data_IF_005724139534
#
_entry.id   IF_005724139534
#
_cell.length_a   1.000
_cell.length_b   1.000
_cell.length_c   1.000
_cell.angle_alpha   90.00
_cell.angle_beta   90.00
_cell.angle_gamma   90.00
#
_symmetry.space_group_name_H-M   'P 1'
#
loop_
_entity.id
_entity.type
_entity.pdbx_description
1 polymer ?
#
# COMPACT_ATOMS: atom_id res chain seq x y z
N UNK A 1 -39.44 17.45 55.78
CA UNK A 1 -39.36 16.58 56.11
C UNK A 1 -39.04 16.29 54.77
N UNK A 2 -37.95 15.09 53.93
CA UNK A 2 -38.01 14.28 53.23
C UNK A 2 -36.90 14.02 52.69
N UNK A 3 -35.65 12.87 53.26
CA UNK A 3 -34.35 12.57 52.72
C UNK A 3 -34.71 11.80 51.67
N UNK A 4 -33.83 11.72 50.06
CA UNK A 4 -33.10 10.46 50.10
C UNK A 4 -32.25 11.25 48.83
N UNK A 5 -30.97 10.49 49.25
CA UNK A 5 -29.99 9.45 48.02
C UNK A 5 -29.43 10.38 47.19
N UNK A 6 -28.51 10.58 47.29
CA UNK A 6 -27.29 11.28 46.18
C UNK A 6 -26.44 9.83 46.19
N UNK A 7 -26.87 9.12 44.64
CA UNK A 7 -25.75 8.18 44.11
C UNK A 7 -24.52 8.65 43.76
N UNK A 8 -23.24 8.47 44.51
CA UNK A 8 -21.90 8.54 44.07
C UNK A 8 -21.43 7.68 42.70
N UNK A 9 -21.89 8.43 41.86
CA UNK A 9 -21.39 7.37 40.45
C UNK A 9 -19.70 7.44 40.72
N UNK A 10 -18.94 6.34 40.40
CA UNK A 10 -17.43 5.77 40.65
C UNK A 10 -17.15 6.44 39.27
N UNK A 11 -16.89 7.05 38.69
CA UNK A 11 -15.96 7.18 37.33
C UNK A 11 -14.82 6.44 37.70
N UNK A 12 -14.51 5.41 36.75
CA UNK A 12 -13.32 4.77 36.83
C UNK A 12 -12.52 5.38 35.83
N UNK A 13 -11.77 5.82 35.86
CA UNK A 13 -10.96 5.87 34.50
C UNK A 13 -10.34 5.37 33.88
N UNK A 14 -11.14 5.27 32.33
CA UNK A 14 -10.91 4.64 31.52
C UNK A 14 -9.52 5.07 31.05
N UNK A 15 -8.17 4.19 31.72
CA UNK A 15 -7.02 4.36 30.61
C UNK A 15 -6.84 3.60 28.88
N UNK A 16 -7.18 4.83 28.72
CA UNK A 16 -6.50 5.06 27.56
C UNK A 16 -6.01 4.33 26.93
N UNK A 17 -5.54 3.16 26.82
CA UNK A 17 -4.31 3.19 26.21
C UNK A 17 -3.85 3.96 24.74
N UNK A 18 -3.17 5.00 24.49
CA UNK A 18 -2.51 5.44 23.86
C UNK A 18 -1.50 4.57 23.13
N UNK A 19 -2.07 4.11 21.69
CA UNK A 19 -1.19 3.49 20.85
C UNK A 19 -0.69 5.01 20.56
N UNK A 20 0.90 4.51 20.62
CA UNK A 20 2.06 5.21 20.49
C UNK A 20 2.02 5.55 18.77
N UNK A 21 1.53 6.61 18.57
CA UNK A 21 1.84 6.74 17.17
C UNK A 21 3.25 6.88 16.48
N UNK A 22 3.29 5.89 15.84
CA UNK A 22 4.53 5.48 15.00
C UNK A 22 5.36 6.41 14.78
N UNK A 23 6.57 6.97 14.97
CA UNK A 23 7.28 8.38 14.89
C UNK A 23 7.49 8.06 13.20
N UNK A 24 7.17 9.68 12.63
CA UNK A 24 7.49 9.52 11.27
C UNK A 24 9.22 8.97 10.28
N UNK A 25 9.50 8.47 9.96
CA UNK A 25 10.91 8.09 9.49
C UNK A 25 11.62 9.42 8.78
N UNK A 26 12.92 8.94 9.56
CA UNK A 26 13.98 10.86 9.35
C UNK A 26 14.56 10.46 8.24
N UNK A 27 14.83 9.35 7.56
CA UNK A 27 15.97 9.17 6.48
C UNK A 27 14.66 8.58 5.11
N UNK A 28 15.50 9.46 4.20
CA UNK A 28 14.55 9.51 2.98
C UNK A 28 14.72 7.74 2.27
N UNK A 29 15.73 7.23 2.59
CA UNK A 29 15.29 5.75 2.70
C UNK A 29 14.15 5.07 3.28
N UNK A 30 14.36 4.96 4.54
CA UNK A 30 13.38 4.70 5.44
C UNK A 30 11.65 5.15 5.26
N UNK A 31 11.71 6.58 4.47
CA UNK A 31 10.35 6.84 3.74
C UNK A 31 9.82 6.03 2.66
N UNK A 32 10.90 5.68 1.88
CA UNK A 32 10.85 4.82 0.88
C UNK A 32 10.74 3.25 1.04
N UNK A 33 11.13 2.53 2.49
CA UNK A 33 10.73 1.44 2.51
C UNK A 33 9.41 2.03 3.15
N UNK A 34 8.81 2.37 3.95
CA UNK A 34 7.27 2.51 4.98
C UNK A 34 6.68 2.98 3.72
N UNK A 35 6.81 3.89 2.75
CA UNK A 35 5.88 4.03 1.29
C UNK A 35 5.81 2.37 0.54
N UNK A 36 6.64 1.62 0.10
CA UNK A 36 6.61 0.21 -0.60
C UNK A 36 5.97 -1.05 0.46
N UNK A 37 6.12 -0.72 1.85
CA UNK A 37 5.57 -1.44 2.66
C UNK A 37 3.89 -1.45 2.64
N UNK A 38 3.77 -0.13 3.01
CA UNK A 38 2.26 -0.11 2.42
C UNK A 38 1.79 0.14 0.99
N UNK A 39 1.96 0.36 0.30
CA UNK A 39 1.98 0.26 -1.58
C UNK A 39 1.75 -1.19 -1.72
N UNK A 40 3.05 -2.16 -1.40
CA UNK A 40 2.95 -3.65 -1.53
C UNK A 40 1.91 -4.39 -0.72
N UNK A 41 1.49 -3.87 0.30
CA UNK A 41 0.13 -4.57 0.85
C UNK A 41 -1.27 -3.90 0.09
N UNK A 42 -1.22 -2.96 -0.99
CA UNK A 42 -2.23 -2.14 -1.36
C UNK A 42 -2.85 -1.57 -1.09
N UNK A 43 -2.10 -0.71 -0.29
CA UNK A 43 -2.60 0.57 0.44
C UNK A 43 -3.23 1.53 -0.85
N UNK A 44 -2.41 1.87 -1.67
CA UNK A 44 -2.90 3.07 -2.50
C UNK A 44 -4.03 2.58 -3.82
N UNK A 45 -4.60 1.52 -3.93
CA UNK A 45 -5.45 0.38 -4.66
C UNK A 45 -6.90 1.19 -4.00
N UNK A 46 -6.51 0.81 -2.79
CA UNK A 46 -7.69 0.95 -1.73
C UNK A 46 -8.11 2.52 -0.99
N UNK A 47 -9.21 3.11 -1.12
CA UNK A 47 -9.64 4.28 -0.55
C UNK A 47 -8.80 4.08 0.92
N UNK A 48 -10.02 3.02 1.66
CA UNK A 48 -10.27 3.18 2.70
C UNK A 48 -8.39 2.93 3.76
N UNK A 49 -7.34 2.45 3.25
CA UNK A 49 -5.95 2.45 3.16
C UNK A 49 -5.07 3.43 2.62
N UNK A 50 -5.98 4.19 1.76
CA UNK A 50 -5.17 5.56 0.67
C UNK A 50 -3.97 6.15 1.98
N UNK A 51 -4.70 6.77 3.01
CA UNK A 51 -4.15 7.39 4.43
C UNK A 51 -2.22 7.15 4.41
N UNK A 52 -2.22 5.87 4.51
CA UNK A 52 -1.19 5.11 4.70
C UNK A 52 -0.32 5.61 3.40
N UNK A 53 -0.35 5.33 2.89
CA UNK A 53 0.46 5.91 1.49
C UNK A 53 1.10 7.19 1.44
N UNK A 54 -0.53 8.06 1.15
CA UNK A 54 -0.16 9.58 1.15
C UNK A 54 0.46 9.79 1.81
N UNK A 55 0.39 10.02 3.44
CA UNK A 55 1.61 10.67 4.36
C UNK A 55 3.05 10.65 3.99
N UNK A 56 3.58 9.65 2.73
CA UNK A 56 4.62 9.59 2.63
C UNK A 56 4.95 10.48 1.53
N UNK A 57 3.80 10.95 0.66
CA UNK A 57 4.06 12.07 -0.81
C UNK A 57 3.50 13.11 -0.76
N UNK A 58 3.52 13.83 -1.38
CA UNK A 58 3.05 15.44 -2.39
C UNK A 58 1.63 15.04 -2.87
N UNK A 59 1.14 14.12 -3.22
CA UNK A 59 0.13 13.65 -3.87
C UNK A 59 -1.35 14.35 -3.18
N UNK A 60 -1.82 15.11 -4.09
CA UNK A 60 -2.90 15.65 -3.11
C UNK A 60 -4.44 14.99 -3.54
N UNK A 61 -4.77 14.21 -4.38
CA UNK A 61 -5.34 13.02 -4.29
C UNK A 61 -4.81 11.41 -4.86
N UNK A 62 -5.77 10.41 -4.05
CA UNK A 62 -5.77 9.12 -4.67
C UNK A 62 -5.98 9.47 -5.91
N UNK A 63 -4.92 8.01 -6.47
CA UNK A 63 -4.75 8.01 -7.96
C UNK A 63 -6.11 6.93 -8.32
N UNK A 64 -6.86 6.82 -9.51
CA UNK A 64 -7.19 5.75 -10.03
C UNK A 64 -6.16 5.02 -10.41
N UNK A 65 -6.19 3.54 -10.92
CA UNK A 65 -5.42 2.51 -11.01
C UNK A 65 -6.05 1.53 -11.66
N UNK A 66 -6.26 1.53 -13.33
CA UNK A 66 -7.18 0.23 -13.78
C UNK A 66 -6.28 -1.27 -13.65
N UNK A 67 -4.72 -0.83 -12.49
CA UNK A 67 -4.38 -2.50 -12.32
C UNK A 67 -2.74 -2.33 -11.66
N UNK A 68 -2.34 -3.03 -11.09
CA UNK A 68 -0.81 -3.21 -10.54
C UNK A 68 0.42 -4.03 -11.15
N UNK A 69 1.22 -3.82 -11.08
CA UNK A 69 2.35 -4.73 -11.00
C UNK A 69 2.25 -5.36 -9.92
N UNK A 70 2.87 -7.21 -10.29
CA UNK A 70 2.93 -8.17 -9.24
C UNK A 70 3.59 -8.51 -9.24
N UNK A 71 4.26 -8.11 -7.69
CA UNK A 71 6.19 -8.52 -7.52
C UNK A 71 6.40 -9.48 -6.87
N UNK A 72 7.21 -10.77 -7.12
CA UNK A 72 8.00 -11.37 -6.01
C UNK A 72 8.76 -10.37 -4.56
N UNK A 73 9.53 -10.28 -5.66
CA UNK A 73 10.34 -9.27 -4.12
C UNK A 73 11.04 -7.65 -4.36
N UNK A 74 11.77 -6.90 -3.99
CA UNK A 74 12.00 -5.69 -4.29
C UNK A 74 13.45 -5.59 -3.50
N UNK A 75 14.72 -4.48 -3.77
CA UNK A 75 15.59 -4.07 -3.24
C UNK A 75 15.60 -2.36 -3.61
N UNK A 76 15.68 -1.91 -1.74
CA UNK A 76 16.19 -0.66 -1.98
C UNK A 76 17.68 -0.29 -2.07
N UNK A 77 17.76 0.46 -3.05
CA UNK A 77 19.36 0.85 -3.06
C UNK A 77 19.85 1.96 -2.01
N UNK A 78 20.86 1.98 -1.80
CA UNK A 78 21.57 3.22 -0.81
C UNK A 78 21.31 4.92 -1.58
N UNK A 79 20.07 5.63 -0.70
CA UNK A 79 19.41 6.67 -1.32
C UNK A 79 20.60 7.44 -1.49
N UNK A 80 20.89 8.30 -2.40
CA UNK A 80 21.92 9.93 -2.81
C UNK A 80 21.15 11.19 -2.56
N UNK A 81 21.43 11.77 -1.24
CA UNK A 81 20.89 13.28 -0.67
C UNK A 81 21.91 13.93 -1.48
N UNK A 82 20.83 15.06 -1.44
CA UNK A 82 22.08 16.99 -1.66
C UNK A 82 21.16 17.85 -1.42
N UNK A 83 21.26 18.53 -1.03
CA UNK A 83 20.06 20.07 -1.03
C UNK A 83 19.35 19.75 -0.31
N UNK A 84 18.97 19.22 0.82
CA UNK A 84 17.32 18.81 1.27
C UNK A 84 16.40 18.66 -0.08
N UNK A 85 17.23 17.57 -0.71
CA UNK A 85 16.53 16.45 -2.08
C UNK A 85 17.15 15.49 -1.82
N UNK A 86 16.65 14.05 -2.01
CA UNK A 86 17.29 12.82 -2.38
C UNK A 86 16.25 11.74 -3.25
N UNK A 87 17.49 10.91 -3.93
CA UNK A 87 17.07 10.24 -5.21
C UNK A 87 17.31 9.13 -4.30
N UNK A 88 16.11 7.82 -4.54
CA UNK A 88 16.13 6.67 -4.19
C UNK A 88 15.50 5.53 -4.68
N UNK A 89 16.46 4.55 -5.44
CA UNK A 89 16.23 3.42 -6.02
C UNK A 89 15.61 2.79 -5.74
N UNK A 90 14.88 1.75 -6.34
CA UNK A 90 13.77 0.57 -5.58
C UNK A 90 13.62 -0.56 -7.29
N UNK A 91 14.67 -1.09 -6.84
CA UNK A 91 14.64 -2.33 -8.41
C UNK A 91 13.75 -3.65 -7.84
N UNK A 92 12.94 -4.30 -8.54
CA UNK A 92 11.61 -5.16 -8.36
C UNK A 92 11.92 -6.35 -9.46
N UNK A 93 11.77 -7.55 -8.56
CA UNK A 93 11.47 -8.67 -9.44
C UNK A 93 9.86 -8.55 -9.86
N UNK A 94 9.29 -8.29 -11.44
CA UNK A 94 8.31 -8.43 -11.71
C UNK A 94 7.50 -9.87 -12.03
N UNK A 95 6.65 -10.32 -11.71
CA UNK A 95 6.33 -11.44 -12.43
C UNK A 95 4.85 -10.67 -13.48
N UNK A 96 4.41 -10.09 -13.33
CA UNK A 96 3.61 -9.90 -13.74
C UNK A 96 2.59 -8.70 -14.12
N UNK A 97 1.29 -8.33 -14.34
CA UNK A 97 0.57 -7.27 -14.44
C UNK A 97 -0.64 -7.57 -13.75
N UNK A 98 -1.28 -7.30 -13.00
CA UNK A 98 -2.83 -7.43 -12.92
C UNK A 98 -3.62 -6.27 -13.84
N UNK A 99 -4.46 -6.75 -14.23
CA UNK A 99 -5.09 -6.12 -15.01
C UNK A 99 -6.77 -5.74 -14.99
N UNK A 100 -7.23 -6.17 -13.42
CA UNK A 100 -8.47 -5.96 -12.97
C UNK A 100 -9.17 -7.07 -12.82
N UNK A 101 -9.15 -8.18 -13.68
CA UNK A 101 -9.16 -9.52 -13.84
C UNK A 101 -8.34 -10.48 -13.59
N UNK A 102 -7.08 -10.62 -14.07
CA UNK A 102 -6.41 -11.80 -14.19
C UNK A 102 -5.10 -11.10 -13.99
N UNK A 103 -3.94 -11.82 -13.77
CA UNK A 103 -2.41 -11.29 -14.16
C UNK A 103 -1.84 -11.83 -15.38
N UNK A 104 -1.49 -10.82 -15.88
CA UNK A 104 -1.24 -11.35 -17.14
C UNK A 104 0.75 -11.53 -17.23
N UNK A 105 1.30 -13.02 -16.76
CA UNK A 105 2.38 -13.33 -16.54
C UNK A 105 3.33 -12.42 -17.98
N UNK A 106 4.83 -11.85 -17.02
CA UNK A 106 5.44 -11.37 -18.09
C UNK A 106 6.48 -11.09 -17.08
N UNK A 107 7.43 -12.00 -16.41
CA UNK A 107 8.61 -11.86 -15.59
C UNK A 107 9.95 -11.20 -16.14
N UNK A 108 10.13 -9.68 -15.31
CA UNK A 108 11.06 -9.12 -15.67
C UNK A 108 11.69 -8.09 -14.55
N UNK A 109 12.94 -7.90 -14.56
CA UNK A 109 13.10 -6.91 -13.50
C UNK A 109 12.61 -5.23 -14.37
N UNK A 110 12.26 -4.65 -12.83
CA UNK A 110 11.77 -3.34 -13.57
C UNK A 110 12.36 -2.28 -12.26
N UNK A 111 12.91 -1.04 -12.85
CA UNK A 111 13.54 -0.30 -11.73
C UNK A 111 12.17 1.00 -11.49
N UNK A 112 12.04 1.49 -10.20
CA UNK A 112 11.39 2.75 -9.78
C UNK A 112 12.33 3.77 -8.80
N UNK A 113 12.76 4.92 -9.88
CA UNK A 113 13.58 6.16 -9.48
C UNK A 113 12.58 6.96 -8.64
N UNK A 114 12.64 7.02 -7.32
CA UNK A 114 11.75 7.67 -6.01
C UNK A 114 12.67 9.23 -5.98
N UNK A 115 12.26 10.56 -6.47
CA UNK A 115 12.76 11.62 -5.97
C UNK A 115 11.94 12.13 -4.69
N UNK A 116 12.77 12.57 -3.89
CA UNK A 116 12.22 13.26 -2.10
C UNK A 116 12.54 14.69 -2.15
N UNK A 117 11.78 15.57 -1.34
CA UNK A 117 12.51 16.56 -1.09
C UNK A 117 12.05 16.94 0.77
N UNK A 118 12.97 17.65 1.62
CA UNK A 118 11.99 17.65 2.66
C UNK A 118 10.87 18.96 2.81
N UNK A 119 10.09 18.53 3.52
CA UNK A 119 8.59 19.97 3.48
C UNK A 119 9.21 20.08 5.24
N UNK A 120 9.23 20.93 5.57
CA UNK A 120 9.62 21.05 7.11
C UNK A 120 10.47 20.23 7.62
N UNK A 121 10.52 19.11 8.61
CA UNK A 121 11.08 18.50 9.50
C UNK A 121 10.84 16.94 8.36
N UNK A 122 10.24 16.67 7.51
CA UNK A 122 9.50 15.27 7.17
C UNK A 122 10.14 14.94 5.46
N UNK A 123 10.38 14.14 4.78
CA UNK A 123 11.16 13.88 3.78
C UNK A 123 9.61 13.57 3.02
N UNK A 124 9.29 13.83 1.98
CA UNK A 124 8.10 13.15 1.31
C UNK A 124 8.65 12.80 -0.16
N UNK A 125 7.91 12.11 -0.89
CA UNK A 125 8.05 11.53 -2.34
C UNK A 125 7.37 12.66 -3.22
N UNK A 126 8.18 13.28 -4.42
CA UNK A 126 7.50 14.23 -5.12
C UNK A 126 7.56 13.36 -6.31
N UNK A 127 7.02 14.09 -7.41
CA UNK A 127 6.69 13.67 -8.76
C UNK A 127 5.53 13.34 -9.17
N UNK A 128 5.52 12.32 -9.99
CA UNK A 128 4.03 11.67 -10.60
C UNK A 128 3.93 10.57 -10.16
N UNK A 129 2.47 10.03 -9.54
CA UNK A 129 2.09 8.74 -8.84
C UNK A 129 2.96 7.53 -9.50
N UNK A 130 3.29 7.00 -9.23
CA UNK A 130 3.86 5.53 -9.73
C UNK A 130 2.99 4.14 -9.42
N UNK A 131 2.38 3.98 -10.85
CA UNK A 131 1.64 2.29 -10.61
C UNK A 131 1.93 1.20 -9.18
N UNK A 132 1.20 1.31 -8.43
CA UNK A 132 1.05 0.35 -7.40
C UNK A 132 1.59 -0.88 -7.99
N UNK A 133 2.43 -1.74 -6.60
CA UNK A 133 3.50 -2.87 -6.81
C UNK A 133 3.15 -3.59 -5.74
N UNK A 134 2.21 -4.57 -5.76
CA UNK A 134 1.66 -5.71 -4.74
C UNK A 134 2.74 -6.59 -4.84
N UNK A 135 2.84 -7.05 -3.66
CA UNK A 135 2.84 -8.91 -3.44
C UNK A 135 2.21 -9.64 -3.51
N UNK A 136 2.60 -10.91 -3.97
CA UNK A 136 1.56 -12.16 -4.46
C UNK A 136 0.46 -12.44 -3.54
N UNK A 137 0.76 -12.26 -2.14
CA UNK A 137 0.04 -12.00 -1.00
C UNK A 137 -1.01 -11.19 -1.05
N UNK A 138 -0.90 -9.91 -1.89
CA UNK A 138 -1.94 -8.85 -1.45
C UNK A 138 -2.14 -9.07 -2.70
N UNK A 139 -2.29 -9.60 -4.04
CA UNK A 139 -2.93 -10.07 -5.17
C UNK A 139 -3.89 -11.07 -5.14
N UNK A 140 -3.49 -11.74 -4.84
CA UNK A 140 -4.32 -13.19 -3.94
C UNK A 140 -5.26 -12.81 -4.19
N UNK A 141 -5.97 -12.24 -2.36
CA UNK A 141 -7.43 -11.87 -2.42
C UNK A 141 -8.24 -11.02 -3.43
N UNK A 142 -7.37 -10.36 -4.32
CA UNK A 142 -8.31 -9.19 -5.59
C UNK A 142 -8.57 -10.43 -6.54
N UNK A 143 -7.84 -11.38 -6.82
CA UNK A 143 -8.21 -12.36 -7.57
C UNK A 143 -8.96 -13.39 -7.04
N UNK A 144 -9.09 -13.29 -5.94
CA UNK A 144 -10.47 -14.72 -5.64
C UNK A 144 -11.48 -13.81 -5.25
N UNK A 145 -11.65 -12.50 -5.81
CA UNK A 145 -12.73 -11.85 -5.54
C UNK A 145 -13.37 -11.65 -7.15
N UNK A 146 -12.46 -11.53 -8.11
CA UNK A 146 -12.84 -11.61 -9.87
C UNK A 146 -13.16 -13.32 -9.84
N UNK A 147 -12.77 -14.12 -8.93
CA UNK A 147 -13.29 -15.20 -9.33
C UNK A 147 -14.31 -15.90 -9.14
N UNK A 148 -14.70 -15.16 -8.00
CA UNK A 148 -16.23 -15.48 -7.34
C UNK A 148 -17.27 -14.56 -8.67
N UNK A 149 -17.17 -13.12 -8.73
CA UNK A 149 -18.06 -12.07 -9.55
C UNK A 149 -18.17 -13.27 -10.84
N UNK A 150 -16.88 -13.47 -11.63
CA UNK A 150 -16.75 -14.75 -13.12
C UNK A 150 -17.35 -15.65 -12.93
N UNK A 151 -17.70 -16.37 -11.59
CA UNK A 151 -18.07 -17.32 -11.58
C UNK A 151 -19.85 -17.07 -11.28
N UNK A 152 -20.37 -16.17 -10.51
CA UNK A 152 -21.55 -15.91 -10.36
C UNK A 152 -22.28 -15.50 -12.00
N UNK A 153 -21.58 -14.74 -12.78
CA UNK A 153 -21.27 -14.18 -14.23
C UNK A 153 -21.67 -15.24 -15.24
N UNK A 154 -21.32 -16.12 -15.03
CA UNK A 154 -21.55 -17.69 -16.02
C UNK A 154 -20.29 -17.44 -17.34
N UNK A 155 -19.17 -16.68 -16.97
CA UNK A 155 -18.37 -16.66 -18.09
C UNK A 155 -16.96 -17.52 -17.91
N UNK A 156 -16.92 -19.19 -18.17
CA UNK A 156 -15.92 -20.21 -17.93
C UNK A 156 -14.71 -19.73 -18.46
N UNK A 157 -14.20 -18.54 -19.37
CA UNK A 157 -13.18 -18.38 -19.95
C UNK A 157 -12.40 -17.45 -19.39
N UNK A 158 -13.29 -16.75 -18.55
CA UNK A 158 -12.64 -16.00 -17.40
C UNK A 158 -12.66 -16.14 -16.78
N UNK A 159 -13.23 -17.04 -15.59
CA UNK A 159 -13.06 -18.23 -14.50
C UNK A 159 -11.69 -18.69 -14.92
N UNK A 160 -11.31 -19.84 -16.38
CA UNK A 160 -10.12 -20.69 -16.09
C UNK A 160 -9.39 -19.20 -15.75
N UNK A 161 -8.80 -18.39 -16.95
CA UNK A 161 -8.02 -17.46 -16.95
C UNK A 161 -7.47 -16.86 -15.18
N UNK A 162 -8.44 -16.65 -14.32
CA UNK A 162 -8.36 -16.33 -12.97
C UNK A 162 -7.64 -17.59 -12.47
N UNK A 163 -8.00 -18.54 -12.56
CA UNK A 163 -7.30 -19.54 -11.96
C UNK A 163 -6.06 -20.17 -11.69
N UNK A 164 -5.54 -20.07 -13.16
CA UNK A 164 -4.62 -19.58 -14.15
C UNK A 164 -3.78 -18.93 -13.77
N UNK A 165 -3.91 -17.24 -13.02
CA UNK A 165 -3.47 -16.94 -12.64
C UNK A 165 -3.26 -17.22 -11.24
N UNK A 166 -4.12 -17.88 -10.25
CA UNK A 166 -3.89 -17.96 -9.00
C UNK A 166 -2.47 -18.92 -9.19
N UNK A 167 -2.58 -19.91 -9.56
CA UNK A 167 -1.99 -21.00 -9.99
C UNK A 167 -0.47 -20.27 -9.91
N UNK A 168 -0.16 -19.68 -10.88
CA UNK A 168 0.90 -19.31 -10.78
C UNK A 168 1.78 -18.27 -9.93
N UNK A 169 0.72 -17.70 -9.31
CA UNK A 169 1.26 -17.06 -7.83
C UNK A 169 1.28 -17.86 -6.36
N UNK A 170 1.05 -19.34 -6.77
CA UNK A 170 1.15 -19.79 -5.26
C UNK A 170 2.68 -20.47 -5.47
#
# INVERSE_FOLDING_TARGET
>A
MFKLLGKIFMFAPLLLSGAQAADYPATPVAVVEAYIKADSAGAAMNAATWSSVQQYTQWPAKHSWDGCLVVKKHQIAPGKEADGKATVVVNYDVLGEFDGVRVAMSPRQDQLTLELAKQGNQWKIMGAPAKPRLTTMATLPLLQEQLEQAKGLGDPSVVQQIEESIRALK
#
